data_IF_075573676158
#
_entry.id   IF_075573676158
#
_cell.length_a   1.000
_cell.length_b   1.000
_cell.length_c   1.000
_cell.angle_alpha   90.00
_cell.angle_beta   90.00
_cell.angle_gamma   90.00
#
_symmetry.space_group_name_H-M   'P 1'
#
loop_
_entity.id
_entity.type
_entity.pdbx_description
1 polymer ?
#
# COMPACT_ATOMS: atom_id res chain seq x y z
N UNK A 1 -17.26 -18.88 7.09
CA UNK A 1 -18.00 -17.74 7.60
C UNK A 1 -18.16 -16.65 5.91
N UNK A 2 -19.15 -16.05 6.10
CA UNK A 2 -20.20 -15.34 5.20
C UNK A 2 -19.43 -14.00 5.91
N UNK A 3 -18.86 -13.06 4.80
CA UNK A 3 -19.32 -11.47 5.69
C UNK A 3 -20.09 -11.20 5.36
N UNK A 4 -20.95 -10.17 5.96
CA UNK A 4 -22.50 -9.81 5.97
C UNK A 4 -22.41 -8.70 4.20
N UNK A 5 -24.07 -8.60 4.61
CA UNK A 5 -24.53 -8.21 3.52
C UNK A 5 -23.74 -6.47 2.86
N UNK A 6 -23.14 -6.42 1.59
CA UNK A 6 -22.17 -5.02 1.68
C UNK A 6 -22.79 -4.36 0.32
N UNK A 7 -22.88 -3.63 0.52
CA UNK A 7 -22.78 -2.49 -0.94
C UNK A 7 -21.92 -3.31 -1.81
N UNK A 8 -22.31 -3.82 -3.14
CA UNK A 8 -21.71 -3.82 -4.19
C UNK A 8 -21.76 -2.75 -5.68
N UNK A 9 -22.27 -1.96 -5.26
CA UNK A 9 -22.63 -0.82 -6.60
C UNK A 9 -21.51 -0.18 -6.42
N UNK A 10 -20.55 0.51 -7.63
CA UNK A 10 -19.50 2.00 -7.20
C UNK A 10 -19.74 3.06 -6.40
N UNK A 11 -19.09 2.88 -4.98
CA UNK A 11 -19.24 3.85 -4.41
C UNK A 11 -18.51 5.11 -4.18
N UNK A 12 -17.80 5.59 -5.73
CA UNK A 12 -17.55 6.78 -6.00
C UNK A 12 -18.44 7.15 -7.39
N UNK A 13 -18.85 8.43 -7.12
CA UNK A 13 -19.43 9.36 -8.89
C UNK A 13 -18.53 10.03 -9.15
N UNK A 14 -17.63 9.29 -10.43
CA UNK A 14 -16.57 9.99 -11.18
C UNK A 14 -16.86 10.92 -11.61
N UNK A 15 -18.32 11.06 -12.09
CA UNK A 15 -18.52 12.81 -12.55
C UNK A 15 -18.26 13.61 -11.51
N UNK A 16 -18.98 13.54 -10.66
CA UNK A 16 -18.86 14.39 -9.22
C UNK A 16 -17.86 15.02 -8.80
N UNK A 17 -16.47 13.56 -8.98
CA UNK A 17 -15.22 14.01 -8.56
C UNK A 17 -14.54 14.44 -9.24
N UNK A 18 -14.84 14.37 -10.74
CA UNK A 18 -14.36 15.22 -11.68
C UNK A 18 -14.89 16.90 -11.62
N UNK A 19 -15.80 17.10 -11.59
CA UNK A 19 -16.37 18.41 -11.56
C UNK A 19 -15.76 19.63 -9.84
N UNK A 20 -15.71 18.51 -8.89
CA UNK A 20 -15.30 19.15 -7.53
C UNK A 20 -13.64 19.31 -8.01
N UNK A 21 -12.82 18.52 -9.00
CA UNK A 21 -11.57 18.68 -9.00
C UNK A 21 -11.44 19.65 -9.84
N UNK A 22 -12.57 20.06 -10.59
CA UNK A 22 -12.43 21.36 -11.82
C UNK A 22 -12.74 22.71 -10.50
N UNK A 23 -13.97 22.65 -9.93
CA UNK A 23 -13.72 23.52 -8.74
C UNK A 23 -13.09 23.79 -8.18
N UNK A 24 -12.21 22.79 -7.77
CA UNK A 24 -11.31 22.85 -6.52
C UNK A 24 -9.79 23.82 -7.41
N UNK A 25 -9.47 23.61 -9.16
CA UNK A 25 -8.71 24.11 -9.33
C UNK A 25 -8.94 25.79 -9.69
N UNK A 26 -10.07 25.84 -9.59
CA UNK A 26 -10.37 27.26 -9.99
C UNK A 26 -10.33 28.26 -8.56
N UNK A 27 -10.88 27.47 -7.27
CA UNK A 27 -10.97 28.27 -6.25
C UNK A 27 -9.55 27.95 -5.49
N UNK A 28 -8.68 27.86 -5.60
CA UNK A 28 -7.79 27.21 -5.05
C UNK A 28 -7.18 27.89 -3.39
N UNK A 29 -7.56 29.24 -3.52
CA UNK A 29 -7.32 30.27 -2.73
C UNK A 29 -8.04 30.35 -1.66
N UNK A 30 -9.17 29.96 -1.62
CA UNK A 30 -10.17 29.97 -0.68
C UNK A 30 -9.83 28.42 -0.04
N UNK A 31 -9.37 27.54 -0.36
CA UNK A 31 -9.28 26.01 0.87
C UNK A 31 -7.59 26.10 1.04
N UNK A 32 -7.47 26.35 2.49
CA UNK A 32 -6.17 26.34 3.11
C UNK A 32 -5.55 25.24 2.77
N UNK A 33 -6.26 23.62 2.51
CA UNK A 33 -5.66 22.14 2.70
C UNK A 33 -6.39 21.96 0.58
N UNK A 34 -6.16 22.73 0.13
CA UNK A 34 -6.57 22.69 -1.20
C UNK A 34 -5.20 21.14 -2.30
N UNK A 35 -4.44 21.62 -1.71
CA UNK A 35 -3.52 20.68 -2.36
C UNK A 35 -3.55 18.89 -2.30
N UNK A 36 -4.05 19.30 -0.50
CA UNK A 36 -4.53 18.18 0.15
C UNK A 36 -5.85 17.35 -0.70
N UNK A 37 -6.79 17.41 -0.48
CA UNK A 37 -8.32 17.18 -1.17
C UNK A 37 -7.27 17.11 -2.93
N UNK A 38 -7.18 17.95 -3.43
CA UNK A 38 -6.79 18.07 -4.80
C UNK A 38 -6.23 16.07 -4.76
N UNK A 39 -5.36 16.07 -4.28
CA UNK A 39 -4.37 14.85 -4.06
C UNK A 39 -5.31 13.20 -3.43
N UNK A 40 -5.94 13.74 -2.68
CA UNK A 40 -7.09 12.87 -2.34
C UNK A 40 -7.98 12.29 -3.56
N UNK A 41 -9.01 13.40 -4.17
CA UNK A 41 -9.97 13.21 -4.82
C UNK A 41 -9.03 12.80 -6.38
N UNK A 42 -7.59 12.82 -7.10
CA UNK A 42 -6.99 12.44 -7.90
C UNK A 42 -6.38 10.98 -8.08
N UNK A 43 -6.69 10.12 -6.51
CA UNK A 43 -6.40 9.18 -6.60
C UNK A 43 -8.00 8.11 -6.52
N UNK A 44 -8.83 9.04 -6.20
CA UNK A 44 -10.32 8.49 -5.98
C UNK A 44 -10.86 8.75 -7.59
N UNK A 45 -10.33 9.65 -8.47
CA UNK A 45 -10.79 9.81 -9.92
C UNK A 45 -9.92 8.22 -10.73
N UNK A 46 -8.70 7.78 -9.82
CA UNK A 46 -8.15 6.78 -10.43
C UNK A 46 -8.42 5.51 -10.64
N UNK A 47 -9.41 5.60 -9.52
CA UNK A 47 -9.40 4.33 -9.12
C UNK A 47 -10.50 3.28 -9.91
N UNK A 48 -10.65 2.31 -9.52
CA UNK A 48 -11.99 1.32 -10.21
C UNK A 48 -13.10 1.02 -9.36
N UNK A 49 -14.26 1.89 -10.20
CA UNK A 49 -15.04 2.41 -9.23
C UNK A 49 -16.43 0.63 -9.75
N UNK A 50 -16.07 -0.12 -10.20
CA UNK A 50 -16.29 -0.94 -10.44
C UNK A 50 -16.36 -2.61 -9.79
N UNK A 51 -15.15 -2.29 -8.73
CA UNK A 51 -13.88 -2.89 -8.23
C UNK A 51 -14.37 -2.55 -7.06
N UNK A 52 -15.06 -3.30 -6.00
CA UNK A 52 -15.92 -2.65 -4.71
C UNK A 52 -14.78 -2.98 -3.40
N UNK A 53 -14.01 -4.18 -3.66
CA UNK A 53 -13.06 -4.78 -3.00
C UNK A 53 -11.75 -4.51 -3.48
N UNK A 54 -10.59 -3.85 -1.80
CA UNK A 54 -9.46 -4.56 -2.39
C UNK A 54 -8.13 -5.42 -1.70
N UNK A 55 -7.16 -5.72 -2.60
CA UNK A 55 -6.07 -6.07 -2.13
C UNK A 55 -5.03 -5.76 -1.15
N UNK A 56 -4.61 -5.70 -0.10
CA UNK A 56 -3.17 -5.15 0.43
C UNK A 56 -1.91 -5.89 -0.14
N UNK A 57 -1.14 -4.99 -0.32
CA UNK A 57 0.40 -6.06 -1.04
C UNK A 57 1.14 -6.45 0.34
N UNK A 58 0.65 -5.76 1.52
CA UNK A 58 1.03 -6.18 2.62
C UNK A 58 0.56 -7.53 3.50
N UNK A 59 -0.74 -6.96 3.38
CA UNK A 59 -1.41 -9.28 3.38
C UNK A 59 -0.93 -10.47 2.88
N UNK A 60 -0.60 -9.42 1.27
CA UNK A 60 -0.44 -11.04 0.25
C UNK A 60 0.83 -11.23 0.30
N UNK A 61 2.02 -10.17 0.87
CA UNK A 61 3.33 -10.34 0.95
C UNK A 61 3.81 -11.47 2.51
N UNK A 62 2.96 -10.98 3.61
CA UNK A 62 2.66 -11.34 4.52
C UNK A 62 2.46 -12.91 4.14
N UNK A 63 1.82 -12.94 3.82
CA UNK A 63 1.39 -14.29 3.64
C UNK A 63 2.40 -15.45 2.87
N UNK A 64 3.06 -14.99 2.04
CA UNK A 64 3.80 -15.43 1.01
C UNK A 64 5.27 -15.57 1.78
N UNK A 65 5.34 -14.68 2.67
CA UNK A 65 6.53 -14.73 2.95
C UNK A 65 8.02 -14.57 2.15
N UNK A 66 7.40 -13.34 1.17
CA UNK A 66 8.21 -12.62 0.06
C UNK A 66 8.79 -11.24 0.09
N UNK A 67 9.54 -10.90 -0.33
CA UNK A 67 9.77 -9.53 -0.13
C UNK A 67 9.07 -8.47 -1.37
N UNK A 68 8.90 -7.19 -0.52
CA UNK A 68 7.61 -6.45 -1.23
C UNK A 68 7.54 -6.30 -2.65
N UNK A 69 7.05 -6.61 -3.98
CA UNK A 69 6.80 -5.89 -5.08
C UNK A 69 7.39 -4.59 -5.22
N UNK A 70 7.95 -4.02 -6.15
CA UNK A 70 7.38 -2.70 -6.62
C UNK A 70 6.20 -2.19 -6.69
N UNK A 71 5.55 -1.34 -6.53
CA UNK A 71 4.28 -0.98 -7.19
C UNK A 71 4.01 -0.51 -8.12
N UNK A 72 4.83 -0.06 -9.37
CA UNK A 72 4.79 -0.17 -10.60
C UNK A 72 5.08 -1.22 -11.42
N UNK A 73 5.94 -2.04 -11.13
CA UNK A 73 6.56 -3.32 -11.64
C UNK A 73 4.90 -4.33 -11.50
N UNK A 74 4.61 -4.60 -10.38
CA UNK A 74 3.61 -5.47 -9.67
C UNK A 74 1.53 -4.71 -10.81
N UNK A 75 1.71 -3.36 -11.07
CA UNK A 75 1.10 -2.63 -11.47
C UNK A 75 0.69 -3.15 -13.25
N UNK A 76 2.09 -2.94 -13.90
CA UNK A 76 3.07 -3.75 -15.11
C UNK A 76 2.41 -5.07 -15.20
N UNK A 77 3.00 -5.89 -14.39
CA UNK A 77 2.46 -7.07 -14.39
C UNK A 77 1.44 -7.29 -15.07
N UNK A 78 0.49 -6.63 -14.56
CA UNK A 78 -1.33 -6.96 -14.33
C UNK A 78 -2.25 -6.57 -15.88
N UNK A 79 -1.12 -5.02 -15.97
CA UNK A 79 -1.44 -4.62 -17.62
C UNK A 79 -0.95 -5.54 -18.41
N UNK A 80 0.27 -6.17 -19.04
CA UNK A 80 0.43 -7.01 -19.63
C UNK A 80 -0.44 -7.85 -19.57
N UNK A 81 -1.25 -8.95 -18.92
CA UNK A 81 -1.75 -9.63 -18.90
C UNK A 81 -3.24 -9.13 -19.09
N UNK A 82 -3.29 -7.74 -19.47
CA UNK A 82 -5.01 -7.19 -20.67
C UNK A 82 -5.65 -7.25 -18.94
N UNK A 83 -5.39 -6.60 -17.60
CA UNK A 83 -6.18 -6.74 -16.70
C UNK A 83 -5.69 -4.98 -15.88
N UNK A 84 -7.14 -4.13 -15.67
CA UNK A 84 -7.17 -3.23 -14.84
C UNK A 84 -6.86 -3.22 -13.66
N UNK A 85 -6.39 -2.14 -13.09
CA UNK A 85 -5.39 -2.62 -11.95
C UNK A 85 -5.37 -0.54 -11.19
N UNK A 86 -6.22 -0.26 -10.32
CA UNK A 86 -5.73 0.54 -9.91
C UNK A 86 -5.26 0.44 -8.05
N UNK A 87 -5.01 1.78 -7.48
CA UNK A 87 -4.24 1.94 -5.64
C UNK A 87 -6.31 2.34 -5.07
N UNK A 88 -6.07 2.14 -4.32
CA UNK A 88 -7.12 2.26 -3.37
C UNK A 88 -7.04 3.86 -2.71
N UNK A 89 -7.89 4.76 -3.04
CA UNK A 89 -7.39 6.23 -1.93
C UNK A 89 -7.42 5.77 -0.63
N UNK A 90 -8.16 4.61 0.18
CA UNK A 90 -7.98 4.28 1.98
C UNK A 90 -6.53 3.89 1.95
N UNK A 91 -5.72 3.22 1.00
CA UNK A 91 -4.44 2.58 1.63
C UNK A 91 -3.25 2.71 0.60
N UNK A 92 -2.29 2.77 0.82
CA UNK A 92 -1.05 3.23 -0.25
C UNK A 92 -0.64 2.34 -1.09
N UNK A 93 -0.75 1.09 -0.16
CA UNK A 93 -0.09 -0.51 -0.50
C UNK A 93 -1.25 -1.47 -1.10
N UNK A 94 -2.94 -0.36 -0.77
CA UNK A 94 -4.35 -1.19 -1.91
C UNK A 94 -3.99 -1.56 -3.10
N UNK A 95 -4.29 -2.64 -3.55
CA UNK A 95 -4.69 -2.97 -5.01
C UNK A 95 -6.28 -3.29 -5.42
N UNK A 96 -6.94 -2.42 -6.53
CA UNK A 96 -7.75 -2.78 -7.20
C UNK A 96 -7.89 -3.38 -7.94
N UNK A 97 -8.19 -4.83 -9.05
CA UNK A 97 -8.27 -5.00 -10.09
C UNK A 97 -9.30 -5.55 -10.04
N UNK A 98 -9.74 -6.12 -11.71
CA UNK A 98 -10.76 -7.04 -12.06
C UNK A 98 -10.10 -8.35 -12.55
N UNK A 99 -8.72 -8.45 -12.21
CA UNK A 99 -8.08 -9.94 -12.23
C UNK A 99 -8.52 -10.97 -11.48
N UNK A 100 -8.91 -12.25 -11.94
CA UNK A 100 -9.58 -13.35 -10.81
C UNK A 100 -7.88 -13.70 -9.94
N UNK A 101 -8.50 -13.71 -8.55
CA UNK A 101 -8.10 -14.46 -7.62
C UNK A 101 -6.27 -15.32 -8.56
N UNK A 102 -6.53 -16.32 -9.26
CA UNK A 102 -6.12 -16.90 -9.71
C UNK A 102 -5.15 -16.48 -10.71
N UNK A 103 -5.12 -15.45 -11.20
CA UNK A 103 -4.35 -14.56 -11.59
C UNK A 103 -3.35 -13.97 -10.68
N UNK A 104 -4.03 -13.40 -9.75
CA UNK A 104 -3.24 -12.59 -8.82
C UNK A 104 -2.43 -13.42 -8.10
N UNK A 105 -2.51 -14.65 -7.60
CA UNK A 105 -1.29 -15.57 -7.37
C UNK A 105 -1.28 -16.14 -8.23
N UNK A 106 -1.01 -16.15 -9.32
CA UNK A 106 0.61 -16.88 -10.89
C UNK A 106 1.38 -15.80 -10.93
N UNK A 107 0.88 -14.14 -10.87
CA UNK A 107 1.36 -13.14 -10.38
C UNK A 107 2.94 -13.43 -9.46
N UNK A 108 2.40 -13.51 -8.16
CA UNK A 108 2.73 -13.40 -6.67
C UNK A 108 3.70 -14.91 -7.08
N UNK A 109 3.28 -15.85 -7.70
CA UNK A 109 4.03 -17.09 -7.88
C UNK A 109 5.73 -16.85 -8.62
N UNK A 110 5.43 -16.18 -9.83
CA UNK A 110 6.29 -15.48 -11.00
C UNK A 110 7.35 -14.81 -9.92
N UNK A 111 6.79 -13.69 -9.30
CA UNK A 111 7.92 -13.13 -8.34
C UNK A 111 8.81 -13.40 -7.33
N UNK A 112 8.11 -14.42 -6.60
CA UNK A 112 8.68 -14.90 -5.58
C UNK A 112 9.67 -16.80 -6.85
N UNK A 113 9.06 -16.91 -7.62
CA UNK A 113 10.15 -17.79 -8.61
C UNK A 113 11.86 -16.83 -8.77
N UNK A 114 11.42 -15.72 -8.95
CA UNK A 114 12.44 -14.46 -9.17
C UNK A 114 13.71 -14.49 -7.78
N UNK A 115 12.91 -14.46 -6.71
CA UNK A 115 12.87 -14.01 -5.50
C UNK A 115 12.75 -15.26 -4.87
N UNK A 116 13.27 -16.45 -4.45
CA UNK A 116 13.06 -17.45 -3.69
C UNK A 116 12.77 -17.21 -1.83
N UNK A 117 12.07 -17.95 -1.50
CA UNK A 117 11.80 -17.59 -0.16
C UNK A 117 11.92 -19.22 0.59
N UNK A 118 12.23 -19.24 1.87
CA UNK A 118 12.11 -20.33 2.46
C UNK A 118 11.00 -19.94 3.24
N UNK A 119 9.85 -21.32 2.88
CA UNK A 119 8.86 -21.12 3.81
C UNK A 119 8.40 -23.12 4.27
N UNK A 120 7.89 -22.85 5.17
CA UNK A 120 7.84 -23.70 6.34
C UNK A 120 6.54 -24.71 5.63
N UNK A 121 6.48 -26.16 6.09
CA UNK A 121 5.75 -26.83 5.16
C UNK A 121 4.07 -27.16 5.75
N UNK A 122 4.02 -26.38 6.61
CA UNK A 122 2.91 -26.21 7.52
C UNK A 122 2.10 -24.80 7.05
N UNK A 123 2.87 -23.24 6.32
CA UNK A 123 2.56 -22.57 6.09
C UNK A 123 1.41 -22.45 4.88
N UNK A 124 0.45 -21.57 5.11
CA UNK A 124 -0.33 -21.50 3.64
C UNK A 124 0.49 -21.22 2.41
N UNK A 125 1.43 -19.97 2.59
CA UNK A 125 2.59 -20.25 1.62
C UNK A 125 3.16 -21.08 0.79
N UNK A 126 3.22 -22.33 1.67
CA UNK A 126 3.89 -23.75 0.88
C UNK A 126 2.57 -24.64 -0.20
N UNK A 127 1.40 -24.30 0.08
CA UNK A 127 0.52 -24.52 -0.48
C UNK A 127 0.09 -23.53 -1.81
N UNK A 128 0.28 -22.47 -1.96
CA UNK A 128 0.25 -21.73 -2.64
C UNK A 128 1.16 -22.02 -3.64
N UNK A 129 2.26 -21.52 -3.43
CA UNK A 129 3.90 -21.74 -4.26
C UNK A 129 4.01 -22.97 -4.41
N UNK A 130 3.35 -24.41 -4.20
CA UNK A 130 3.89 -25.68 -4.53
C UNK A 130 2.80 -25.91 -5.72
N UNK A 131 1.89 -24.82 -6.25
CA UNK A 131 1.42 -25.05 -7.80
C UNK A 131 2.19 -23.76 -8.74
N UNK A 132 2.08 -24.53 -9.64
CA UNK A 132 3.15 -23.92 -10.62
C UNK A 132 1.96 -22.85 -11.52
N UNK A 133 2.61 -21.88 -11.65
CA UNK A 133 1.92 -20.43 -12.59
C UNK A 133 1.51 -20.44 -13.68
N UNK A 134 0.63 -20.49 -14.20
CA UNK A 134 0.12 -20.74 -15.62
C UNK A 134 0.17 -19.47 -16.42
N UNK A 135 0.72 -18.34 -15.64
CA UNK A 135 0.66 -17.18 -16.13
C UNK A 135 2.32 -16.94 -16.30
N UNK A 136 3.05 -16.56 -17.20
CA UNK A 136 4.24 -16.08 -17.07
C UNK A 136 3.94 -13.88 -17.35
N UNK A 137 4.70 -13.73 -15.93
CA UNK A 137 4.37 -12.27 -15.43
C UNK A 137 5.79 -11.49 -15.76
N UNK A 138 5.74 -10.15 -16.34
CA UNK A 138 6.81 -9.40 -16.71
C UNK A 138 6.76 -8.40 -15.35
N UNK A 139 7.93 -7.93 -14.52
CA UNK A 139 8.04 -7.00 -14.18
C UNK A 139 8.39 -6.02 -14.35
N UNK A 140 8.45 -5.66 -15.38
CA UNK A 140 9.28 -4.65 -15.98
C UNK A 140 8.54 -4.08 -16.46
N UNK A 141 8.49 -1.91 -15.66
CA UNK A 141 8.08 -1.09 -15.26
C UNK A 141 7.44 -0.85 -16.59
N UNK A 142 6.32 -0.25 -17.36
CA UNK A 142 5.67 0.37 -18.71
C UNK A 142 5.63 1.88 -18.25
N UNK A 143 5.46 1.91 -19.46
CA UNK A 143 5.29 3.84 -19.64
C UNK A 143 3.86 4.15 -19.11
N UNK A 144 2.82 3.48 -19.53
CA UNK A 144 1.56 3.54 -19.03
C UNK A 144 1.11 3.36 -17.87
N UNK A 145 1.99 2.66 -17.01
CA UNK A 145 1.92 2.06 -16.18
C UNK A 145 1.91 3.19 -14.57
N UNK A 146 2.49 4.19 -15.08
CA UNK A 146 2.30 5.71 -14.12
C UNK A 146 1.30 6.29 -13.63
N UNK A 147 0.66 6.39 -13.20
CA UNK A 147 -0.75 7.42 -12.52
C UNK A 147 -0.49 8.32 -12.64
N UNK A 148 -1.14 9.34 -13.39
CA UNK A 148 -0.92 10.58 -13.54
C UNK A 148 -0.96 11.49 -12.68
N UNK A 149 -1.67 11.28 -11.17
CA UNK A 149 -1.51 11.56 -10.10
C UNK A 149 -0.03 11.32 -9.14
N UNK A 150 0.87 10.50 -9.44
CA UNK A 150 2.09 10.37 -9.19
C UNK A 150 3.22 11.41 -9.87
N UNK A 151 2.58 10.92 -11.57
CA UNK A 151 4.01 12.04 -11.76
C UNK A 151 3.25 13.60 -11.92
N UNK A 152 2.48 13.77 -11.59
CA UNK A 152 1.89 15.23 -11.33
C UNK A 152 2.52 15.27 -9.57
N UNK A 153 3.35 14.52 -9.03
CA UNK A 153 3.98 14.58 -7.67
C UNK A 153 2.12 14.95 -6.18
N UNK A 154 1.28 14.68 -6.61
CA UNK A 154 -0.16 14.99 -5.57
C UNK A 154 0.35 14.48 -4.06
N UNK A 155 -0.10 15.42 -3.42
CA UNK A 155 -0.59 14.49 -2.26
C UNK A 155 -1.23 13.64 -1.60
N UNK A 156 -1.23 12.87 -2.36
CA UNK A 156 -2.32 11.12 -2.71
C UNK A 156 -2.34 10.47 -1.41
N UNK A 157 -1.84 10.58 -0.69
CA UNK A 157 -1.90 10.03 1.13
C UNK A 157 -1.59 10.71 1.95
N UNK A 158 -2.82 11.82 2.55
CA UNK A 158 -2.41 12.57 3.39
C UNK A 158 -1.45 12.28 4.63
N UNK A 159 -0.03 12.60 4.88
CA UNK A 159 0.65 12.76 6.45
C UNK A 159 -0.07 12.66 7.57
N UNK A 160 0.49 11.92 8.51
CA UNK A 160 -0.25 12.25 10.00
C UNK A 160 0.04 13.91 10.42
N UNK A 161 -0.79 14.16 10.60
CA UNK A 161 -0.38 15.96 11.44
C UNK A 161 0.99 15.68 12.30
N UNK A 162 0.92 14.97 13.12
CA UNK A 162 2.14 14.74 14.44
C UNK A 162 2.77 13.30 14.65
N UNK A 163 3.99 13.13 14.86
CA UNK A 163 4.56 11.85 15.87
C UNK A 163 3.67 11.47 16.10
N UNK A 164 3.59 10.08 16.04
CA UNK A 164 2.64 9.20 16.80
C UNK A 164 1.30 9.25 17.07
N UNK A 165 0.96 9.83 16.40
CA UNK A 165 -0.79 10.45 15.95
C UNK A 165 -1.85 9.02 15.82
N UNK A 166 -2.41 9.18 16.83
CA UNK A 166 -2.97 7.82 16.70
C UNK A 166 -3.90 7.35 18.36
N UNK A 167 -4.30 6.18 18.71
CA UNK A 167 -4.42 5.98 20.22
C UNK A 167 -3.35 5.69 20.91
N UNK A 168 -2.71 6.56 21.77
CA UNK A 168 -1.75 6.63 23.17
C UNK A 168 -1.58 5.24 23.27
N UNK A 169 -0.51 4.68 24.14
CA UNK A 169 0.29 3.75 24.67
C UNK A 169 -1.27 3.89 25.53
N UNK A 170 -1.59 2.22 26.07
CA UNK A 170 -2.63 2.12 27.28
C UNK A 170 -1.72 2.74 28.21
N UNK A 171 -2.23 3.60 29.27
CA UNK A 171 -2.02 3.67 30.50
C UNK A 171 -1.16 3.09 31.32
N UNK A 172 -0.11 2.59 31.26
CA UNK A 172 0.29 2.06 32.52
C UNK A 172 0.02 2.44 33.97
N UNK A 173 -0.38 1.83 34.74
CA UNK A 173 0.00 1.91 36.20
C UNK A 173 1.41 2.29 36.66
N UNK A 174 1.94 3.53 37.06
CA UNK A 174 3.20 3.54 37.93
C UNK A 174 3.16 2.41 39.07
N UNK A 175 3.68 1.56 39.26
CA UNK A 175 3.61 0.56 41.03
C UNK A 175 4.54 1.63 41.53
N UNK A 176 4.17 1.95 42.42
CA UNK A 176 4.93 3.16 43.15
C UNK A 176 6.27 3.36 43.74
N UNK A 177 7.29 3.84 43.68
CA UNK A 177 8.12 4.62 44.49
C UNK A 177 8.30 6.10 43.90
N UNK A 178 8.46 6.63 44.89
CA UNK A 178 8.91 8.06 44.90
C UNK A 178 9.38 8.57 43.78
N UNK A 179 8.78 10.01 43.25
CA UNK A 179 9.51 11.36 42.69
C UNK A 179 11.46 10.81 42.50
N UNK A 180 11.93 11.20 41.34
CA UNK A 180 12.72 11.76 40.97
C UNK A 180 12.69 12.55 39.44
N UNK A 181 12.80 13.61 39.20
CA UNK A 181 12.92 14.66 38.02
C UNK A 181 14.30 13.84 37.20
N UNK A 182 13.94 13.40 35.90
CA UNK A 182 15.04 13.08 35.03
C UNK A 182 14.27 13.40 33.27
N UNK A 183 14.98 14.49 32.65
CA UNK A 183 14.78 14.31 31.55
C UNK A 183 15.62 14.04 30.42
N UNK A 184 14.99 12.83 29.97
CA UNK A 184 15.85 12.48 29.17
C UNK A 184 14.88 12.37 27.99
N UNK A 185 15.61 12.62 26.91
CA UNK A 185 15.14 12.55 25.76
C UNK A 185 15.30 11.26 24.96
N UNK A 186 14.53 10.94 23.83
CA UNK A 186 14.78 9.65 23.25
C UNK A 186 15.30 10.22 21.94
N UNK A 187 16.01 10.13 21.94
CA UNK A 187 17.03 10.15 20.60
C UNK A 187 17.08 8.48 19.90
N UNK A 188 17.23 8.61 18.58
CA UNK A 188 16.94 7.70 17.80
C UNK A 188 17.67 6.47 17.51
N UNK A 189 17.27 5.08 17.77
CA UNK A 189 18.06 3.69 17.51
C UNK A 189 18.45 3.88 16.17
N UNK A 190 19.75 4.68 15.67
CA UNK A 190 20.78 4.24 15.11
C UNK A 190 21.39 3.02 15.15
N UNK A 191 21.17 2.08 14.29
CA UNK A 191 21.93 0.64 13.70
C UNK A 191 23.35 0.87 13.85
N UNK A 192 23.86 -0.16 14.91
CA UNK A 192 25.51 0.22 14.66
C UNK A 192 26.23 -0.32 13.51
N UNK A 193 27.01 0.11 12.80
CA UNK A 193 27.87 -0.60 12.27
C UNK A 193 29.38 -1.21 13.08
N UNK A 194 29.63 -2.47 12.63
CA UNK A 194 30.82 -2.87 13.29
C UNK A 194 31.87 -2.66 12.52
N UNK A 195 33.24 -1.62 12.73
CA UNK A 195 34.18 -1.51 12.21
C UNK A 195 35.17 -2.27 13.17
N UNK A 196 35.97 -3.60 12.57
CA UNK A 196 36.85 -4.34 12.80
C UNK A 196 38.02 -3.27 12.83
N UNK A 197 38.64 -2.84 13.95
CA UNK A 197 40.04 -2.33 14.12
C UNK A 197 41.01 -3.08 15.16
N UNK A 198 42.28 -4.14 14.46
CA UNK A 198 43.09 -4.82 15.03
C UNK A 198 44.58 -4.03 14.71
N UNK A 199 45.07 -3.02 15.77
CA UNK A 199 46.56 -2.24 15.05
C UNK A 199 47.85 -3.87 15.49
N UNK A 200 48.74 -4.07 15.00
CA UNK A 200 50.08 -3.39 15.12
C UNK A 200 51.06 -3.69 14.10
#
# INVERSE_FOLDING_TARGET
QLGGPIWSEPTNDVGFVRSLLEELETHKQDYEHAARVRGLLAVVSEELPDVPLHYTLDQICNTLHCTMPNMLALRSAFMEQGYRISISHTHANALKTDAPNSVLWDIMRCWVKMKPVKVKPTSPAAVILSKEPKIEASFSVRKDANPPSRIQKLARFPENPEPNWGPKARAKRKAGTAAEDDQSECEGSKRSKIQDENTE
#
